data_IF_140141228484
#
_entry.id   IF_140141228484
#
_cell.length_a   1.000
_cell.length_b   1.000
_cell.length_c   1.000
_cell.angle_alpha   90.00
_cell.angle_beta   90.00
_cell.angle_gamma   90.00
#
_symmetry.space_group_name_H-M   'P 1'
#
loop_
_entity.id
_entity.type
_entity.pdbx_description
1 polymer ?
#
# COMPACT_ATOMS: atom_id res chain seq x y z
N UNK A 1 -11.90 7.84 -34.10
CA UNK A 1 -12.04 6.68 -33.72
C UNK A 1 -13.48 6.33 -33.77
N UNK A 2 -13.65 4.90 -34.72
CA UNK A 2 -14.59 3.97 -34.84
C UNK A 2 -14.99 3.07 -33.27
N UNK A 3 -15.74 3.61 -32.46
CA UNK A 3 -16.25 3.20 -31.49
C UNK A 3 -16.37 1.49 -31.59
N UNK A 4 -15.45 0.49 -31.34
CA UNK A 4 -16.36 -0.75 -31.23
C UNK A 4 -17.33 -1.38 -30.31
N UNK A 5 -18.34 -1.59 -30.55
CA UNK A 5 -19.30 -1.76 -29.86
C UNK A 5 -19.34 -3.09 -29.56
N UNK A 6 -18.76 -3.18 -28.27
CA UNK A 6 -18.53 -4.62 -27.76
C UNK A 6 -20.27 -5.19 -27.09
N UNK A 7 -21.11 -6.27 -27.89
CA UNK A 7 -22.19 -7.01 -27.47
C UNK A 7 -22.66 -7.23 -26.37
N UNK A 8 -21.87 -7.43 -25.27
CA UNK A 8 -22.07 -7.84 -23.96
C UNK A 8 -22.85 -7.05 -23.07
N UNK A 9 -23.77 -7.65 -22.37
CA UNK A 9 -24.32 -6.72 -22.31
C UNK A 9 -24.05 -6.64 -20.41
N UNK A 10 -23.41 -7.08 -19.70
CA UNK A 10 -23.30 -6.69 -18.53
C UNK A 10 -22.24 -5.32 -18.02
N UNK A 11 -22.70 -4.55 -17.37
CA UNK A 11 -22.07 -3.38 -17.12
C UNK A 11 -21.15 -3.43 -16.37
N UNK A 12 -20.82 -4.59 -15.53
CA UNK A 12 -19.83 -4.43 -14.28
C UNK A 12 -18.29 -4.99 -15.39
N UNK A 13 -18.29 -6.06 -16.34
CA UNK A 13 -17.38 -6.81 -17.25
C UNK A 13 -17.09 -5.74 -18.27
N UNK A 14 -18.06 -4.31 -18.81
CA UNK A 14 -17.60 -3.62 -19.49
C UNK A 14 -16.48 -2.51 -18.94
N UNK A 15 -17.08 -2.25 -17.08
CA UNK A 15 -16.57 -1.31 -16.44
C UNK A 15 -15.10 -2.04 -16.70
N UNK A 16 -14.92 -3.15 -16.00
CA UNK A 16 -13.93 -4.18 -15.36
C UNK A 16 -13.03 -3.66 -17.11
N UNK A 17 -13.25 -4.30 -17.81
CA UNK A 17 -12.40 -4.61 -19.18
C UNK A 17 -11.92 -3.55 -19.77
N UNK A 18 -13.18 -1.93 -19.53
CA UNK A 18 -12.56 -0.79 -19.96
C UNK A 18 -11.42 -0.09 -19.19
N UNK A 19 -11.47 -0.62 -17.67
CA UNK A 19 -10.25 0.31 -16.73
C UNK A 19 -8.83 -0.92 -16.36
N UNK A 20 -9.32 -2.15 -16.56
CA UNK A 20 -8.23 -3.25 -16.18
C UNK A 20 -7.98 -3.54 -17.74
N UNK A 21 -7.86 -3.31 -18.92
CA UNK A 21 -7.96 -3.70 -19.90
C UNK A 21 -6.30 -3.82 -19.88
N UNK A 22 -5.68 -4.00 -20.83
CA UNK A 22 -4.03 -3.94 -21.15
C UNK A 22 -3.53 -2.36 -21.69
N UNK A 23 -4.49 -2.46 -22.40
CA UNK A 23 -4.62 -0.71 -23.11
C UNK A 23 -4.83 0.34 -22.29
N UNK A 24 -5.56 0.00 -21.16
CA UNK A 24 -5.96 0.84 -20.09
C UNK A 24 -5.09 0.52 -19.22
N UNK A 25 -4.29 -0.37 -19.02
CA UNK A 25 -2.86 -0.07 -18.42
C UNK A 25 -1.73 0.75 -19.36
N UNK A 26 -1.68 0.22 -20.32
CA UNK A 26 -0.70 1.25 -20.98
C UNK A 26 -1.28 2.89 -20.94
N UNK A 27 -2.12 2.90 -21.01
CA UNK A 27 -2.69 4.45 -21.07
C UNK A 27 -2.46 5.10 -19.95
N UNK A 28 -2.52 4.18 -18.35
CA UNK A 28 -2.39 4.50 -17.56
C UNK A 28 -0.90 4.96 -17.41
N UNK A 29 -0.26 4.20 -18.01
CA UNK A 29 1.43 4.29 -17.98
C UNK A 29 2.25 5.65 -18.50
N UNK A 30 1.37 5.54 -19.98
CA UNK A 30 1.93 6.57 -20.75
C UNK A 30 1.20 7.86 -20.07
N UNK A 31 -0.18 8.22 -19.15
CA UNK A 31 -0.28 9.22 -18.89
C UNK A 31 0.71 9.53 -17.44
N UNK A 32 1.05 8.77 -16.92
CA UNK A 32 1.84 8.23 -15.45
C UNK A 32 2.47 10.05 -15.29
N UNK A 33 3.17 10.41 -17.10
CA UNK A 33 4.34 11.68 -16.81
C UNK A 33 3.50 13.01 -17.12
N UNK A 34 1.68 13.06 -16.83
CA UNK A 34 1.22 14.61 -17.09
C UNK A 34 1.18 14.85 -16.34
N UNK A 35 0.53 14.15 -15.00
CA UNK A 35 0.80 15.02 -13.66
C UNK A 35 1.57 14.17 -12.56
N UNK A 36 2.37 14.85 -11.76
CA UNK A 36 2.77 14.18 -11.12
C UNK A 36 1.89 14.26 -9.63
N UNK A 37 0.15 14.70 -9.53
CA UNK A 37 -0.47 14.36 -8.41
C UNK A 37 -0.78 12.70 -8.41
N UNK A 38 -0.61 11.94 -9.94
CA UNK A 38 -1.23 10.72 -9.68
C UNK A 38 0.08 9.58 -9.19
N UNK A 39 1.42 10.14 -9.32
CA UNK A 39 2.15 8.78 -9.02
C UNK A 39 1.99 9.35 -7.30
N UNK A 40 1.99 10.35 -7.02
CA UNK A 40 1.69 10.79 -5.57
C UNK A 40 0.49 9.89 -4.95
N UNK A 41 -0.90 10.13 -5.68
CA UNK A 41 -1.93 9.28 -5.28
C UNK A 41 -1.88 8.22 -4.88
N UNK A 42 -0.91 7.52 -6.19
CA UNK A 42 -0.94 5.92 -6.14
C UNK A 42 0.42 5.50 -5.05
N UNK A 43 1.20 6.16 -4.53
CA UNK A 43 1.93 6.01 -3.44
C UNK A 43 1.54 6.17 -2.45
N UNK A 44 0.84 7.04 -1.56
CA UNK A 44 -0.23 7.50 -0.53
C UNK A 44 -1.12 6.12 -0.82
N UNK A 45 -1.54 5.59 -1.91
CA UNK A 45 -2.31 4.54 -2.17
C UNK A 45 -1.93 3.44 -1.48
N UNK A 46 -0.80 3.06 -2.40
CA UNK A 46 0.27 2.09 -2.09
C UNK A 46 0.05 2.22 -0.48
N UNK A 47 1.02 2.82 0.04
CA UNK A 47 1.08 2.99 1.68
C UNK A 47 -0.11 2.86 2.44
N UNK A 48 -1.64 3.18 1.98
CA UNK A 48 -1.97 3.10 3.03
C UNK A 48 -2.88 1.56 2.60
N UNK A 49 -2.66 0.75 1.70
CA UNK A 49 -2.91 -0.44 1.63
C UNK A 49 -2.07 -1.39 2.03
N UNK A 50 -0.67 -1.64 2.36
CA UNK A 50 -0.16 -1.85 3.48
C UNK A 50 -0.30 -1.80 4.50
N UNK A 51 -0.33 -0.57 5.25
CA UNK A 51 -0.79 -0.31 6.47
C UNK A 51 -1.74 -0.79 6.81
N UNK A 52 -3.17 -0.96 5.91
CA UNK A 52 -4.31 -2.05 6.20
C UNK A 52 -3.46 -3.31 5.91
N UNK A 53 -3.02 -3.80 5.34
CA UNK A 53 -2.86 -5.10 4.98
C UNK A 53 -2.39 -5.86 6.31
N UNK A 54 -0.85 -5.18 6.88
CA UNK A 54 -0.26 -5.94 7.93
C UNK A 54 -0.40 -6.07 8.91
N UNK A 55 -1.35 -5.67 9.41
CA UNK A 55 -2.26 -5.66 10.76
C UNK A 55 -3.12 -7.21 10.69
N UNK A 56 -3.35 -7.43 9.43
CA UNK A 56 -4.13 -8.91 9.14
C UNK A 56 -3.02 -9.51 8.96
N UNK A 57 -2.25 -9.71 8.86
CA UNK A 57 -0.64 -10.81 8.85
C UNK A 57 0.30 -11.10 10.19
N UNK A 58 0.02 -10.16 11.03
CA UNK A 58 0.46 -10.18 12.30
C UNK A 58 1.76 -9.72 12.37
N UNK A 59 2.01 -8.49 12.76
CA UNK A 59 3.19 -7.64 13.26
C UNK A 59 3.55 -7.86 14.97
N UNK A 60 5.06 -8.35 14.71
CA UNK A 60 5.73 -8.20 16.36
C UNK A 60 7.38 -7.40 15.82
N UNK A 61 7.21 -6.67 17.16
CA UNK A 61 8.14 -5.43 17.45
C UNK A 61 9.68 -6.46 17.40
N UNK A 62 10.44 -5.42 16.29
CA UNK A 62 12.01 -6.16 16.37
C UNK A 62 12.56 -6.09 17.62
N UNK A 63 12.21 -4.93 18.62
CA UNK A 63 13.42 -4.91 19.52
C UNK A 63 13.16 -5.74 20.78
N UNK A 64 14.10 -5.80 21.68
CA UNK A 64 14.06 -7.15 22.33
C UNK A 64 13.16 -6.99 23.89
N UNK A 65 12.07 -6.21 23.42
CA UNK A 65 10.92 -5.95 24.59
C UNK A 65 9.31 -6.52 24.36
N UNK A 66 9.21 -7.42 24.57
CA UNK A 66 7.82 -7.89 25.05
C UNK A 66 7.00 -8.06 23.68
N UNK A 67 6.79 -9.62 23.62
CA UNK A 67 6.02 -10.23 21.90
C UNK A 67 4.62 -9.95 22.46
N UNK A 68 4.30 -8.50 22.10
CA UNK A 68 3.44 -7.81 21.99
C UNK A 68 2.59 -8.23 20.76
N UNK A 69 2.48 -8.66 19.98
CA UNK A 69 1.77 -9.31 18.32
C UNK A 69 0.59 -8.42 18.07
N UNK A 70 0.79 -7.01 17.54
CA UNK A 70 0.21 -6.37 16.54
C UNK A 70 -0.55 -7.18 15.64
N UNK A 71 -1.73 -7.94 16.12
CA UNK A 71 -2.55 -8.54 15.23
C UNK A 71 -4.17 -8.29 15.25
N UNK A 72 -4.75 -8.32 13.83
CA UNK A 72 -6.02 -8.41 13.91
C UNK A 72 -6.92 -9.27 14.64
N UNK A 73 -6.48 -10.30 14.96
CA UNK A 73 -6.72 -11.39 15.47
C UNK A 73 -6.97 -11.22 17.45
N UNK A 74 -6.02 -10.25 17.80
CA UNK A 74 -5.94 -9.63 18.68
C UNK A 74 -6.43 -8.14 19.33
N UNK A 75 -6.83 -8.14 18.31
CA UNK A 75 -7.36 -6.38 18.07
C UNK A 75 -8.14 -6.34 19.69
N UNK A 76 -9.09 -7.31 19.93
CA UNK A 76 -10.19 -7.18 21.19
C UNK A 76 -8.68 -6.85 22.51
N UNK A 77 -7.96 -7.59 22.73
CA UNK A 77 -6.70 -7.61 23.94
C UNK A 77 -6.36 -6.41 23.59
N UNK A 78 -5.69 -6.11 22.48
CA UNK A 78 -4.90 -4.60 22.25
C UNK A 78 -5.83 -3.44 22.29
N UNK A 79 -7.51 -3.54 22.37
CA UNK A 79 -7.95 -2.36 22.45
C UNK A 79 -8.53 -2.57 24.42
N UNK A 80 -8.48 -3.79 24.99
CA UNK A 80 -9.05 -3.97 26.25
C UNK A 80 -8.03 -3.26 27.44
N UNK A 81 -6.64 -3.39 26.72
CA UNK A 81 -5.33 -3.55 27.86
C UNK A 81 -4.84 -1.68 28.02
N UNK A 82 -5.89 -0.60 26.61
CA UNK A 82 -5.56 0.30 26.65
C UNK A 82 -7.01 1.21 27.10
N UNK A 83 -6.73 1.82 28.36
CA UNK A 83 -8.02 2.43 28.85
C UNK A 83 -8.80 3.50 28.02
N UNK A 84 -8.07 4.10 26.79
CA UNK A 84 -8.55 5.20 26.22
C UNK A 84 -8.69 4.60 24.50
N UNK A 85 -9.80 3.82 24.57
CA UNK A 85 -10.73 3.49 23.42
C UNK A 85 -10.38 3.87 21.67
N UNK A 86 -10.33 5.37 21.85
CA UNK A 86 -10.26 5.87 20.70
C UNK A 86 -8.54 5.86 20.00
N UNK A 87 -7.47 6.13 21.59
CA UNK A 87 -6.17 6.56 20.74
C UNK A 87 -5.51 4.53 20.99
N UNK A 88 -6.05 3.72 21.40
CA UNK A 88 -5.94 2.47 20.79
C UNK A 88 -5.73 2.32 19.29
N UNK A 89 -7.18 2.16 18.77
CA UNK A 89 -7.73 2.46 17.58
C UNK A 89 -6.43 2.87 16.81
N UNK A 90 -6.11 3.95 16.82
CA UNK A 90 -5.56 5.11 16.31
C UNK A 90 -4.04 4.68 16.13
N UNK A 91 -3.60 3.85 17.45
CA UNK A 91 -2.05 3.31 18.03
C UNK A 91 -1.98 1.99 17.51
N UNK A 92 -3.00 1.07 16.79
CA UNK A 92 -2.71 0.04 16.12
C UNK A 92 -2.56 0.24 14.89
N UNK A 93 -2.90 1.26 14.08
CA UNK A 93 -3.07 1.38 13.26
C UNK A 93 -1.60 2.27 12.61
N UNK A 94 -0.95 3.14 13.90
CA UNK A 94 0.12 3.59 13.54
C UNK A 94 1.12 2.91 13.57
N UNK A 95 1.30 0.92 13.62
CA UNK A 95 2.22 0.23 14.21
C UNK A 95 1.84 -0.17 12.14
N UNK A 96 1.10 -0.83 11.56
CA UNK A 96 0.89 -0.69 10.41
C UNK A 96 1.36 0.18 9.71
N UNK A 97 1.29 1.75 9.69
CA UNK A 97 1.60 2.79 9.30
C UNK A 97 3.15 2.62 9.12
N UNK A 98 3.89 2.53 10.42
CA UNK A 98 4.96 2.87 10.88
C UNK A 98 6.04 1.72 10.13
N UNK A 99 5.43 0.25 9.89
CA UNK A 99 5.82 -0.63 9.23
C UNK A 99 5.94 -0.60 7.58
N UNK A 100 4.95 -0.04 7.15
CA UNK A 100 4.66 0.66 5.81
C UNK A 100 5.82 1.44 5.41
N UNK A 101 5.72 2.53 6.18
CA UNK A 101 6.74 3.59 6.17
C UNK A 101 7.76 3.01 5.64
N UNK A 102 8.54 2.52 7.24
CA UNK A 102 9.82 1.89 7.30
C UNK A 102 10.51 1.58 5.71
N UNK A 103 9.63 0.17 5.26
CA UNK A 103 9.79 -0.38 4.25
C UNK A 103 9.52 0.50 2.86
N UNK A 104 9.08 1.12 2.56
CA UNK A 104 8.97 2.13 1.19
C UNK A 104 9.73 3.42 1.77
N UNK A 105 10.63 3.88 2.73
CA UNK A 105 12.10 4.81 3.09
C UNK A 105 12.97 3.46 2.49
N UNK A 106 12.76 2.41 2.38
CA UNK A 106 14.17 1.09 2.35
C UNK A 106 15.13 1.18 3.40
N UNK A 107 14.36 1.42 4.73
CA UNK A 107 15.29 1.11 5.91
C UNK A 107 15.54 0.02 6.09
N UNK A 108 17.36 0.23 6.79
CA UNK A 108 17.72 -1.36 6.61
C UNK A 108 17.21 -2.19 7.92
N UNK A 109 17.35 -1.47 9.00
CA UNK A 109 16.58 -2.14 10.26
C UNK A 109 15.32 -1.26 10.56
N UNK A 110 14.07 -2.68 10.09
CA UNK A 110 12.76 -2.76 10.46
C UNK A 110 12.12 -2.35 12.12
N UNK A 111 11.46 -1.81 12.24
CA UNK A 111 10.68 -1.40 14.04
C UNK A 111 10.18 -3.09 14.22
N UNK A 112 9.47 -3.49 12.82
CA UNK A 112 8.51 -4.60 12.96
C UNK A 112 8.95 -5.88 12.08
N UNK A 113 8.60 -7.09 12.85
CA UNK A 113 8.93 -8.06 11.76
C UNK A 113 7.90 -9.06 11.97
N UNK A 114 7.28 -9.25 10.78
CA UNK A 114 5.61 -9.95 10.28
C UNK A 114 6.32 -11.70 10.83
N UNK A 115 4.92 -12.03 12.19
CA UNK A 115 4.97 -13.42 12.24
C UNK A 115 4.76 -14.24 11.62
N UNK A 116 4.13 -14.39 10.51
CA UNK A 116 3.59 -15.34 9.47
C UNK A 116 4.06 -15.23 8.22
N UNK A 117 4.58 -16.25 7.75
CA UNK A 117 5.09 -16.47 6.25
C UNK A 117 4.42 -15.93 4.82
N UNK A 118 3.45 -15.76 5.18
CA UNK A 118 2.30 -14.29 4.17
C UNK A 118 3.40 -13.24 4.59
N UNK A 119 3.49 -12.56 5.64
CA UNK A 119 4.00 -11.34 6.20
C UNK A 119 5.25 -10.89 5.47
N UNK A 120 5.94 -12.03 4.66
CA UNK A 120 7.35 -12.37 4.55
C UNK A 120 7.04 -11.96 3.05
N UNK A 121 5.78 -12.49 2.12
CA UNK A 121 5.40 -12.34 1.10
C UNK A 121 5.15 -10.51 0.89
N UNK A 122 4.33 -10.45 1.67
CA UNK A 122 3.73 -8.71 1.50
C UNK A 122 4.58 -7.65 1.88
N UNK A 123 5.82 -8.16 2.60
CA UNK A 123 6.83 -7.30 2.95
C UNK A 123 7.95 -6.99 1.28
N UNK A 124 7.81 -8.29 0.49
CA UNK A 124 8.61 -8.26 -0.55
C UNK A 124 7.51 -7.67 -1.63
N UNK A 125 6.63 -7.62 -1.63
CA UNK A 125 5.84 -6.83 -2.81
C UNK A 125 5.89 -5.43 -2.51
N UNK A 126 6.00 -5.40 -0.88
CA UNK A 126 5.76 -3.64 -1.02
C UNK A 126 7.24 -3.53 -1.06
N UNK A 127 8.12 -3.87 -0.68
CA UNK A 127 9.86 -3.79 -1.27
C UNK A 127 9.81 -3.12 -2.75
N UNK A 128 9.52 -4.55 -3.33
CA UNK A 128 9.21 -4.37 -4.97
C UNK A 128 8.68 -3.23 -5.44
N UNK A 129 7.34 -2.76 -4.68
CA UNK A 129 6.66 -2.05 -5.56
C UNK A 129 6.95 -0.64 -4.97
N UNK A 130 7.74 -0.40 -4.23
CA UNK A 130 8.57 0.72 -3.53
C UNK A 130 9.44 1.31 -4.09
N UNK A 131 10.34 0.28 -4.88
CA UNK A 131 11.22 0.37 -5.55
C UNK A 131 11.44 0.74 -7.32
N UNK A 132 10.17 0.50 -7.33
CA UNK A 132 9.56 0.76 -8.88
C UNK A 132 8.93 2.39 -8.62
N UNK A 133 8.22 2.35 -7.68
CA UNK A 133 7.41 3.51 -7.61
C UNK A 133 8.14 4.86 -6.63
N UNK A 134 9.40 5.19 -6.28
CA UNK A 134 9.93 6.15 -6.08
C UNK A 134 10.97 6.45 -7.37
N UNK A 135 11.34 6.16 -7.87
CA UNK A 135 12.15 6.47 -8.94
C UNK A 135 10.67 7.26 -10.17
N UNK A 136 9.65 6.23 -9.97
CA UNK A 136 8.37 6.50 -11.28
C UNK A 136 7.97 8.11 -11.11
N UNK A 137 7.71 8.00 -9.36
CA UNK A 137 7.45 9.30 -8.75
C UNK A 137 8.45 10.82 -8.90
N UNK A 138 9.99 10.45 -8.61
CA UNK A 138 10.82 11.34 -8.98
C UNK A 138 11.60 11.81 -10.70
N UNK A 139 10.72 10.99 -11.01
CA UNK A 139 10.24 11.10 -12.82
C UNK A 139 9.85 12.36 -12.96
N UNK A 140 8.81 11.64 -12.39
CA UNK A 140 7.56 12.70 -12.36
C UNK A 140 7.40 13.82 -12.14
N UNK A 141 7.98 14.40 -10.51
CA UNK A 141 8.53 15.39 -10.06
C UNK A 141 9.34 16.05 -11.05
N UNK A 142 10.99 15.52 -11.80
CA UNK A 142 11.92 16.11 -12.62
C UNK A 142 11.46 16.65 -13.83
N UNK A 143 10.24 16.34 -14.56
CA UNK A 143 9.45 16.36 -15.85
C UNK A 143 8.74 17.86 -15.25
N UNK A 144 7.91 17.88 -14.40
CA UNK A 144 7.18 19.34 -13.93
C UNK A 144 8.01 20.61 -13.96
N UNK A 145 9.80 20.49 -13.48
CA UNK A 145 10.21 21.79 -13.42
C UNK A 145 11.11 21.86 -14.84
N UNK A 146 10.85 20.92 -15.72
CA UNK A 146 11.68 21.24 -17.16
C UNK A 146 10.10 21.67 -18.06
N UNK A 147 9.06 22.00 -17.47
CA UNK A 147 7.96 23.03 -18.29
C UNK A 147 7.87 24.66 -17.95
#
# INVERSE_FOLDING_TARGET
MKRQSSRRRNRVLRWLHRNLGLTAWYKYASEYGESYRRPLALLIAVLLLFTLAYPLVGLERAARESGTVVSWARIGQFLAERNYAWWSVAAFWLHGLLMAASVMVLQRELPYSPVSSLGWWLRLAEYLLSVILIPLFLLAVRRQFRR
#
